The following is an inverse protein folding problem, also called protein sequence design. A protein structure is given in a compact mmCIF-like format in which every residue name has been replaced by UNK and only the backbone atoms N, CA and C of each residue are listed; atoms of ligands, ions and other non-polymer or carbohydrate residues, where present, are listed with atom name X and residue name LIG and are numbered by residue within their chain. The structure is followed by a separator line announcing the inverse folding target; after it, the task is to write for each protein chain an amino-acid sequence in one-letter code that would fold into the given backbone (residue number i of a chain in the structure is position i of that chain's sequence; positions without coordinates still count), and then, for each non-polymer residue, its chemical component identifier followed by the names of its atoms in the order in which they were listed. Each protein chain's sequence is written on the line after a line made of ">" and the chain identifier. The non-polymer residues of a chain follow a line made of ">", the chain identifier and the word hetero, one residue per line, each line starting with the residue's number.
data_IF_187906936503
#
_entry.id   IF_187906936503
#
_cell.length_a   1.000
_cell.length_b   1.000
_cell.length_c   1.000
_cell.angle_alpha   90.00
_cell.angle_beta   90.00
_cell.angle_gamma   90.00
#
_symmetry.space_group_name_H-M   'P 1'
#
loop_
_entity.id
_entity.type
_entity.pdbx_description
1 polymer ?
#
# COMPACT_ATOMS: atom_id res chain seq x y z
N UNK A 1 -0.39 -6.10 -75.92
CA UNK A 1 -1.77 -5.59 -75.00
C UNK A 1 -2.13 -6.45 -74.00
N UNK A 2 -2.67 -5.52 -73.09
CA UNK A 2 -3.36 -5.66 -71.63
C UNK A 2 -3.52 -7.70 -71.31
N UNK A 3 -4.03 -7.76 -70.80
CA UNK A 3 -4.73 -7.24 -69.02
C UNK A 3 -4.67 -8.38 -68.07
N UNK A 4 -4.36 -7.83 -66.71
CA UNK A 4 -4.36 -8.48 -65.61
C UNK A 4 -5.24 -9.38 -65.17
N UNK A 5 -5.27 -10.16 -64.92
CA UNK A 5 -6.03 -11.60 -64.00
C UNK A 5 -6.00 -11.06 -62.63
N UNK A 6 -7.56 -10.90 -62.03
CA UNK A 6 -7.82 -10.45 -60.46
C UNK A 6 -7.64 -11.88 -59.70
N UNK A 7 -6.86 -11.52 -58.20
CA UNK A 7 -7.19 -12.57 -57.34
C UNK A 7 -7.27 -11.77 -55.79
N UNK A 8 -7.60 -13.16 -55.10
CA UNK A 8 -7.90 -12.58 -53.79
C UNK A 8 -9.20 -11.76 -53.18
N UNK A 9 -9.68 -12.13 -52.26
CA UNK A 9 -10.05 -12.97 -51.09
C UNK A 9 -9.80 -11.38 -50.16
N UNK A 10 -10.53 -11.80 -49.14
CA UNK A 10 -11.33 -11.99 -48.37
C UNK A 10 -12.20 -10.69 -47.52
N UNK A 11 -13.73 -11.47 -47.19
CA UNK A 11 -14.70 -10.70 -46.53
C UNK A 11 -14.89 -11.61 -45.29
N UNK A 12 -14.30 -11.68 -44.11
CA UNK A 12 -14.80 -12.28 -43.30
C UNK A 12 -15.20 -10.94 -42.20
N UNK A 13 -16.27 -11.62 -41.61
CA UNK A 13 -17.01 -11.23 -40.28
C UNK A 13 -18.20 -10.82 -40.02
N UNK A 14 -19.39 -11.49 -40.15
CA UNK A 14 -20.36 -10.84 -39.18
C UNK A 14 -20.34 -10.71 -38.21
N UNK A 15 -21.28 -9.52 -38.10
CA UNK A 15 -20.87 -8.64 -36.93
C UNK A 15 -22.38 -9.73 -36.08
N UNK A 16 -21.63 -10.18 -34.72
CA UNK A 16 -22.57 -10.68 -33.62
C UNK A 16 -22.01 -9.96 -32.04
N UNK A 17 -22.45 -8.86 -31.59
CA UNK A 17 -22.00 -8.87 -30.28
C UNK A 17 -23.08 -9.25 -29.22
N UNK A 18 -23.27 -10.51 -29.20
CA UNK A 18 -24.10 -10.64 -28.07
C UNK A 18 -24.00 -10.12 -26.95
N UNK A 19 -24.50 -9.75 -26.18
CA UNK A 19 -24.82 -8.63 -25.01
C UNK A 19 -24.28 -9.85 -23.68
N UNK A 20 -22.91 -9.89 -23.50
CA UNK A 20 -22.46 -10.68 -22.43
C UNK A 20 -22.97 -9.74 -20.94
N UNK A 21 -23.85 -10.51 -20.12
CA UNK A 21 -24.37 -9.84 -18.84
C UNK A 21 -23.86 -10.15 -18.01
N UNK A 22 -22.49 -9.64 -17.07
CA UNK A 22 -21.62 -10.43 -16.32
C UNK A 22 -21.71 -9.58 -14.88
N UNK A 23 -22.09 -10.08 -14.14
CA UNK A 23 -22.57 -9.82 -12.84
C UNK A 23 -21.50 -8.66 -12.06
N UNK A 24 -22.32 -7.65 -11.43
CA UNK A 24 -21.51 -6.64 -11.03
C UNK A 24 -20.50 -6.73 -10.39
N UNK A 25 -19.46 -6.27 -10.63
CA UNK A 25 -17.83 -6.31 -9.53
C UNK A 25 -18.36 -6.14 -8.21
N UNK A 26 -18.34 -6.58 -7.18
CA UNK A 26 -18.28 -6.49 -5.76
C UNK A 26 -16.52 -6.42 -5.03
N UNK A 27 -16.52 -5.67 -4.95
CA UNK A 27 -14.66 -5.91 -3.92
C UNK A 27 -13.59 -4.81 -4.41
N UNK A 28 -13.02 -4.04 -3.50
CA UNK A 28 -12.18 -2.73 -4.58
C UNK A 28 -10.92 -3.28 -4.80
N UNK A 29 -10.64 -3.92 -6.29
CA UNK A 29 -9.54 -3.66 -6.38
C UNK A 29 -8.98 -2.35 -7.09
N UNK A 30 -7.81 -2.28 -6.72
CA UNK A 30 -7.66 -0.66 -7.20
C UNK A 30 -5.88 -1.16 -7.71
N UNK A 31 -6.04 -1.64 -9.13
CA UNK A 31 -5.07 -2.14 -10.04
C UNK A 31 -5.95 -1.36 -11.60
N UNK A 32 -5.56 -0.34 -11.62
CA UNK A 32 -5.70 0.46 -12.83
C UNK A 32 -4.99 0.53 -14.21
N UNK A 33 -4.95 -0.36 -14.91
CA UNK A 33 -3.68 -0.49 -16.20
C UNK A 33 -3.94 0.89 -16.84
N UNK A 34 -3.30 1.52 -17.17
CA UNK A 34 -3.65 2.83 -17.73
C UNK A 34 -3.76 2.48 -19.61
N UNK A 35 -5.22 2.92 -20.36
CA UNK A 35 -5.21 2.43 -21.68
C UNK A 35 -4.06 3.07 -22.62
N UNK A 36 -3.42 3.74 -22.33
CA UNK A 36 -2.28 4.58 -23.35
C UNK A 36 -0.96 4.32 -23.49
N UNK A 37 -0.41 3.54 -21.90
CA UNK A 37 1.08 3.62 -21.72
C UNK A 37 0.55 1.97 -20.84
N UNK A 38 1.72 0.67 -21.75
CA UNK A 38 1.86 -0.43 -20.75
C UNK A 38 2.76 -0.20 -19.49
N UNK A 39 2.29 0.42 -18.54
CA UNK A 39 2.68 0.52 -17.44
C UNK A 39 1.95 0.45 -16.50
N UNK A 40 1.88 0.10 -15.07
CA UNK A 40 1.14 0.29 -13.69
C UNK A 40 1.53 1.16 -12.99
N UNK A 41 0.86 2.32 -12.33
CA UNK A 41 1.53 3.60 -11.26
C UNK A 41 0.54 3.30 -10.26
N UNK A 42 1.47 3.10 -9.50
CA UNK A 42 1.14 2.85 -7.39
C UNK A 42 1.51 4.35 -6.82
N UNK A 43 0.77 4.99 -6.09
CA UNK A 43 0.85 6.15 -5.44
C UNK A 43 1.60 5.19 -4.02
N UNK A 44 1.99 5.76 -3.38
CA UNK A 44 2.64 5.38 -2.34
C UNK A 44 2.50 5.99 -0.96
N UNK A 45 1.92 6.98 -1.04
CA UNK A 45 1.51 8.38 0.09
C UNK A 45 1.76 9.44 -0.45
N UNK A 46 0.29 10.53 -0.06
CA UNK A 46 0.59 12.05 -0.09
C UNK A 46 1.01 12.49 0.90
N UNK A 47 1.76 13.45 1.20
CA UNK A 47 2.38 13.84 2.36
C UNK A 47 2.62 15.89 1.85
N UNK A 48 2.56 16.49 2.94
CA UNK A 48 3.09 18.32 2.73
C UNK A 48 4.60 18.24 2.48
N UNK A 49 4.56 18.97 1.84
CA UNK A 49 6.16 19.30 1.69
C UNK A 49 6.69 20.50 2.21
N UNK A 50 7.78 20.94 2.80
CA UNK A 50 7.96 22.06 3.45
C UNK A 50 7.24 23.51 3.13
N UNK A 51 7.07 23.68 1.64
CA UNK A 51 6.59 24.21 1.15
C UNK A 51 5.01 24.24 1.43
N UNK A 52 4.44 23.29 2.10
CA UNK A 52 3.26 23.44 2.46
C UNK A 52 2.48 22.89 1.27
N UNK A 53 3.12 22.39 0.11
CA UNK A 53 2.73 22.02 -1.10
C UNK A 53 1.70 20.39 -0.78
N UNK A 54 1.21 20.08 -1.13
CA UNK A 54 0.76 18.03 -1.22
C UNK A 54 1.23 17.59 -2.46
N UNK A 55 2.58 16.42 -1.67
CA UNK A 55 3.34 15.97 -2.53
C UNK A 55 2.81 14.42 -2.33
N UNK A 56 2.63 13.83 -3.53
CA UNK A 56 2.29 11.94 -3.52
C UNK A 56 3.33 11.46 -4.08
N UNK A 57 4.02 10.53 -3.79
CA UNK A 57 4.89 9.86 -4.08
C UNK A 57 4.30 8.80 -4.99
N UNK A 58 4.87 8.63 -6.42
CA UNK A 58 4.62 7.84 -7.06
C UNK A 58 5.36 6.68 -7.83
N UNK A 59 5.07 5.67 -7.89
CA UNK A 59 5.99 4.47 -8.69
C UNK A 59 5.14 4.09 -10.11
N UNK A 60 6.33 3.95 -10.72
CA UNK A 60 5.78 3.94 -12.28
C UNK A 60 6.41 2.59 -12.60
N UNK A 61 5.91 1.32 -13.13
CA UNK A 61 6.52 0.33 -13.41
C UNK A 61 5.87 -0.17 -15.29
N UNK A 62 7.03 -0.31 -16.02
CA UNK A 62 7.07 -0.92 -17.25
C UNK A 62 6.32 -1.77 -17.13
N UNK A 63 5.41 -2.27 -18.19
CA UNK A 63 5.17 -3.47 -18.65
C UNK A 63 5.79 -3.65 -20.14
N UNK A 64 6.09 -2.50 -20.83
CA UNK A 64 6.32 -2.64 -21.91
C UNK A 64 7.61 -3.39 -22.43
N UNK A 65 7.83 -4.05 -23.80
CA UNK A 65 8.36 -5.02 -24.10
C UNK A 65 9.62 -3.79 -25.09
N UNK A 66 9.27 -2.68 -25.40
CA UNK A 66 10.34 -1.79 -26.36
C UNK A 66 10.14 -0.30 -24.68
N UNK A 67 11.26 0.44 -24.70
CA UNK A 67 11.21 1.81 -24.25
C UNK A 67 10.08 2.97 -24.88
N UNK A 68 9.50 3.40 -23.97
CA UNK A 68 8.41 4.20 -24.39
C UNK A 68 9.01 5.64 -23.67
N UNK A 69 8.31 6.53 -24.53
CA UNK A 69 8.44 8.01 -24.38
C UNK A 69 6.79 8.66 -23.66
N UNK A 70 7.33 8.93 -21.99
CA UNK A 70 5.55 8.92 -21.58
C UNK A 70 5.43 10.29 -21.43
N UNK A 71 4.24 10.81 -21.82
CA UNK A 71 3.76 12.29 -22.02
C UNK A 71 3.15 12.17 -21.21
N UNK A 72 2.70 13.08 -19.89
CA UNK A 72 1.59 13.16 -18.93
C UNK A 72 0.96 14.85 -19.20
N UNK A 73 -0.14 15.28 -19.23
CA UNK A 73 -0.95 16.47 -19.64
C UNK A 73 -1.55 16.62 -18.09
N UNK A 74 -1.06 18.09 -17.67
CA UNK A 74 -1.32 18.19 -16.55
C UNK A 74 -2.78 18.75 -16.22
N UNK A 75 -3.64 19.08 -17.46
CA UNK A 75 -5.09 18.84 -17.22
C UNK A 75 -5.70 17.40 -17.19
N UNK A 76 -4.97 16.46 -17.36
CA UNK A 76 -5.29 15.40 -16.62
C UNK A 76 -5.01 14.70 -15.37
N UNK A 77 -4.85 15.48 -14.59
CA UNK A 77 -3.96 15.58 -13.05
C UNK A 77 -4.81 16.61 -12.11
N UNK A 78 -5.83 16.36 -11.31
CA UNK A 78 -6.21 16.53 -9.91
C UNK A 78 -6.37 16.02 -8.80
N UNK A 79 -6.20 16.61 -7.65
CA UNK A 79 -7.26 15.61 -6.49
C UNK A 79 -8.49 16.31 -6.66
N UNK A 80 -9.21 15.52 -5.68
CA UNK A 80 -10.85 16.02 -5.15
C UNK A 80 -10.62 15.51 -3.87
N UNK A 81 -11.08 16.65 -2.35
CA UNK A 81 -11.01 16.81 -1.61
C UNK A 81 -12.75 15.75 -1.23
N UNK A 82 -12.58 15.30 0.33
CA UNK A 82 -13.67 14.68 0.63
C UNK A 82 -15.33 15.49 0.85
N UNK A 83 -14.60 16.77 0.97
CA UNK A 83 -15.76 17.96 0.35
C UNK A 83 -16.00 18.34 -1.32
N UNK A 84 -15.18 17.16 -1.68
CA UNK A 84 -16.00 17.36 -3.67
C UNK A 84 -15.10 18.58 -4.26
N UNK A 85 -14.13 19.66 -3.71
CA UNK A 85 -13.38 20.69 -4.28
C UNK A 85 -12.10 19.67 -5.45
N UNK A 86 -12.03 20.32 -6.75
CA UNK A 86 -11.21 20.11 -7.03
C UNK A 86 -9.97 20.77 -7.28
N UNK A 87 -8.53 20.26 -6.92
CA UNK A 87 -7.33 20.61 -6.82
C UNK A 87 -6.34 20.65 -8.13
N UNK A 88 -5.94 21.01 -9.44
CA UNK A 88 -5.22 21.04 -10.34
C UNK A 88 -3.62 20.63 -9.64
N UNK A 89 -3.06 19.95 -10.18
CA UNK A 89 -1.78 19.39 -10.23
C UNK A 89 -1.05 18.70 -11.05
N UNK A 90 0.70 18.53 -11.11
CA UNK A 90 1.14 17.84 -12.01
C UNK A 90 2.08 16.99 -11.55
N UNK A 91 2.60 15.79 -12.67
CA UNK A 91 3.73 15.03 -12.35
C UNK A 91 4.97 15.77 -12.45
N UNK A 92 5.79 15.60 -11.47
CA UNK A 92 7.41 15.09 -11.58
C UNK A 92 7.75 13.84 -11.86
N UNK A 93 8.57 13.15 -12.52
CA UNK A 93 9.21 12.25 -12.62
C UNK A 93 11.17 12.31 -12.86
N UNK A 94 11.53 11.77 -11.82
CA UNK A 94 13.29 11.50 -12.32
C UNK A 94 13.83 11.21 -13.30
N UNK A 95 14.64 12.25 -13.73
CA UNK A 95 14.99 12.59 -15.28
C UNK A 95 14.08 13.06 -15.97
N UNK A 96 12.77 13.18 -15.79
CA UNK A 96 11.97 14.03 -16.48
C UNK A 96 11.69 15.30 -16.84
N UNK A 97 11.42 15.88 -17.37
CA UNK A 97 11.04 17.44 -17.77
C UNK A 97 9.75 17.80 -17.74
N UNK A 98 9.68 18.64 -16.96
CA UNK A 98 7.99 19.28 -16.44
C UNK A 98 7.93 20.57 -17.28
N UNK A 99 7.50 20.92 -18.35
CA UNK A 99 6.76 22.38 -18.93
C UNK A 99 5.88 22.89 -17.85
N UNK A 100 5.16 23.63 -18.43
CA UNK A 100 4.21 24.79 -18.23
C UNK A 100 2.62 23.92 -18.18
N UNK A 101 2.44 22.79 -19.37
CA UNK A 101 1.51 22.16 -19.61
C UNK A 101 1.68 20.54 -19.55
N UNK A 102 2.61 20.00 -19.54
CA UNK A 102 2.48 18.66 -19.87
C UNK A 102 4.46 18.41 -18.83
N UNK A 103 4.36 16.95 -18.63
CA UNK A 103 5.58 16.21 -17.88
C UNK A 103 6.10 14.81 -19.04
N UNK A 104 7.02 14.96 -19.05
CA UNK A 104 7.69 13.87 -20.74
C UNK A 104 9.25 13.36 -19.83
N UNK A 105 8.76 12.04 -19.79
CA UNK A 105 9.97 11.42 -19.30
C UNK A 105 9.94 9.44 -20.18
N UNK A 106 11.46 9.70 -20.22
CA UNK A 106 11.75 8.04 -20.47
C UNK A 106 11.21 6.72 -19.45
N UNK A 107 10.39 6.11 -19.78
CA UNK A 107 9.90 4.91 -19.42
C UNK A 107 10.66 3.42 -20.29
N UNK A 108 12.03 2.79 -19.74
CA UNK A 108 12.82 1.85 -20.44
C UNK A 108 11.45 0.95 -20.45
N UNK A 109 11.79 -0.45 -21.33
CA UNK A 109 11.12 -1.77 -21.46
C UNK A 109 11.95 -2.45 -20.00
N UNK A 110 10.41 -2.93 -19.44
CA UNK A 110 10.42 -3.63 -17.73
C UNK A 110 10.89 -2.89 -16.92
N UNK A 111 11.18 -1.28 -16.99
CA UNK A 111 11.85 -0.41 -16.11
C UNK A 111 10.88 -0.11 -15.12
N UNK A 112 12.06 0.60 -14.26
CA UNK A 112 10.98 1.78 -12.91
C UNK A 112 11.71 3.06 -13.45
N UNK A 113 10.44 4.16 -13.07
CA UNK A 113 10.37 5.61 -12.78
C UNK A 113 10.17 5.42 -11.13
N UNK A 114 10.49 6.81 -10.76
CA UNK A 114 10.03 7.11 -9.07
C UNK A 114 9.64 8.61 -9.69
N UNK A 115 8.15 9.09 -9.71
CA UNK A 115 8.13 10.50 -9.89
C UNK A 115 6.86 10.61 -8.61
N UNK A 116 6.42 11.91 -8.80
CA UNK A 116 5.99 12.45 -7.34
C UNK A 116 4.63 13.91 -8.23
N UNK A 117 3.39 13.36 -7.27
CA UNK A 117 2.74 14.08 -7.58
C UNK A 117 2.20 15.19 -7.00
N UNK A 118 2.41 16.70 -7.87
CA UNK A 118 2.31 18.03 -6.83
C UNK A 118 1.18 18.52 -7.07
N UNK A 119 0.46 19.04 -5.85
CA UNK A 119 -1.15 19.69 -6.13
C UNK A 119 -0.18 21.20 -5.03
N UNK A 120 -0.11 22.20 -5.81
CA UNK A 120 0.39 23.40 -4.92
C UNK A 120 -0.81 24.06 -4.26
N UNK A 121 -1.89 24.02 -4.22
CA UNK A 121 -3.11 24.74 -3.90
C UNK A 121 -4.23 23.84 -2.80
N UNK A 122 -3.70 22.93 -2.33
CA UNK A 122 -4.59 22.29 -1.17
C UNK A 122 -3.90 22.98 0.31
N UNK A 123 -5.40 23.89 0.64
CA UNK A 123 -5.25 23.98 1.93
C UNK A 123 -4.98 23.45 3.17
N UNK A 124 -4.33 23.87 4.98
CA UNK A 124 -3.87 23.12 5.51
C UNK A 124 -4.89 22.20 5.89
N UNK A 125 -6.01 22.72 5.84
CA UNK A 125 -7.49 21.67 6.38
C UNK A 125 -7.65 20.39 5.65
N UNK A 126 -7.06 20.22 4.66
CA UNK A 126 -7.53 19.00 3.92
C UNK A 126 -5.74 17.67 4.29
N UNK A 127 -7.02 16.99 4.91
CA UNK A 127 -5.62 15.72 5.39
C UNK A 127 -6.58 14.44 4.82
N UNK A 128 -7.32 14.72 3.35
CA UNK A 128 -7.94 13.46 2.74
C UNK A 128 -8.23 13.65 1.26
N UNK A 129 -7.77 13.16 0.51
CA UNK A 129 -8.03 13.11 -0.78
C UNK A 129 -9.51 12.03 -1.40
N UNK A 130 -10.39 12.03 -1.57
CA UNK A 130 -11.84 10.88 -1.67
C UNK A 130 -11.12 10.61 -2.99
N UNK A 131 -10.80 11.54 -3.89
CA UNK A 131 -10.12 10.53 -4.91
C UNK A 131 -8.96 11.58 -6.24
N UNK A 132 -8.42 11.15 -6.55
CA UNK A 132 -6.95 11.12 -7.27
C UNK A 132 -7.25 10.70 -8.54
N UNK A 133 -7.04 11.84 -9.84
CA UNK A 133 -6.88 11.36 -11.20
C UNK A 133 -5.81 12.27 -11.44
N UNK A 134 -5.28 11.08 -12.18
CA UNK A 134 -4.22 11.15 -13.25
C UNK A 134 -3.98 10.16 -14.59
N UNK A 135 -3.61 10.64 -15.41
CA UNK A 135 -3.24 10.10 -16.85
C UNK A 135 -4.81 9.22 -17.36
N UNK A 136 -5.98 9.78 -16.65
CA UNK A 136 -7.08 8.65 -17.12
C UNK A 136 -7.26 7.99 -15.67
N UNK A 137 -6.41 7.70 -15.16
CA UNK A 137 -6.72 6.48 -13.88
C UNK A 137 -7.31 7.64 -12.88
N UNK A 138 -7.97 6.46 -11.50
CA UNK A 138 -8.18 7.33 -10.98
C UNK A 138 -8.22 6.01 -9.28
N UNK A 139 -7.43 6.91 -7.95
CA UNK A 139 -7.54 6.38 -7.49
C UNK A 139 -8.18 6.98 -5.65
N UNK A 140 -8.79 6.43 -4.79
CA UNK A 140 -9.94 6.60 -3.90
C UNK A 140 -8.91 6.67 -2.33
N UNK A 141 -9.28 6.85 -1.85
CA UNK A 141 -9.50 7.30 -0.27
C UNK A 141 -7.64 7.29 0.30
N UNK A 142 -6.90 8.60 -0.31
CA UNK A 142 -5.56 8.88 -0.14
C UNK A 142 -5.40 9.86 1.28
N UNK A 143 -5.02 9.39 2.05
CA UNK A 143 -4.24 10.10 3.44
C UNK A 143 -3.51 11.11 3.09
N UNK A 144 -3.43 12.65 3.69
CA UNK A 144 -2.28 13.42 3.37
C UNK A 144 -1.57 13.35 4.62
N UNK A 145 -0.59 13.02 4.97
CA UNK A 145 0.53 13.06 5.84
C UNK A 145 1.17 14.41 6.07
N UNK A 146 2.13 14.18 6.74
CA UNK A 146 3.31 15.18 6.43
C UNK A 146 4.54 14.79 6.60
N UNK A 147 5.26 15.40 5.73
CA UNK A 147 6.56 15.00 5.30
C UNK A 147 7.24 14.65 6.26
N UNK A 148 7.88 13.80 6.93
CA UNK A 148 9.18 14.02 7.43
C UNK A 148 10.18 14.57 7.10
N UNK A 149 10.66 15.90 7.71
CA UNK A 149 11.95 16.75 7.25
C UNK A 149 13.35 15.94 6.71
N UNK A 150 13.70 16.55 5.73
CA UNK A 150 14.93 16.08 4.35
C UNK A 150 15.84 15.44 5.61
N UNK A 151 15.70 14.05 5.86
CA UNK A 151 17.15 13.48 6.25
C UNK A 151 18.12 13.88 5.80
N UNK A 152 19.26 14.63 5.84
CA UNK A 152 20.32 14.05 5.31
C UNK A 152 20.74 12.75 4.71
N UNK A 153 21.32 12.47 3.68
CA UNK A 153 21.39 11.06 3.14
C UNK A 153 22.30 10.47 4.02
N UNK A 154 21.80 9.20 4.74
CA UNK A 154 22.25 8.48 5.60
C UNK A 154 22.96 7.79 4.32
N UNK A 155 24.28 6.56 4.08
CA UNK A 155 24.35 5.85 3.20
C UNK A 155 23.55 4.61 2.63
N UNK A 156 23.54 4.85 1.43
CA UNK A 156 22.28 3.48 0.20
C UNK A 156 21.72 2.70 1.30
N UNK A 157 20.28 2.49 1.28
CA UNK A 157 19.70 1.21 2.11
C UNK A 157 19.95 -0.23 1.46
N UNK A 158 20.85 -0.84 1.92
CA UNK A 158 21.12 -2.73 1.98
C UNK A 158 19.45 -2.65 1.42
N UNK A 159 19.49 -3.79 0.41
CA UNK A 159 17.95 -4.15 0.51
C UNK A 159 17.04 -5.24 1.24
N UNK A 160 16.22 -4.80 1.58
CA UNK A 160 15.01 -5.48 1.94
C UNK A 160 14.71 -6.34 1.81
N UNK A 161 14.85 -7.90 2.15
CA UNK A 161 13.87 -8.76 1.53
C UNK A 161 12.54 -8.20 1.24
N UNK A 162 12.06 -8.97 0.43
CA UNK A 162 10.41 -8.63 -0.22
C UNK A 162 9.82 -8.90 0.99
N UNK A 163 9.14 -7.99 1.59
CA UNK A 163 7.58 -8.40 2.05
C UNK A 163 7.34 -9.75 1.54
N UNK A 164 6.87 -10.96 1.90
CA UNK A 164 6.27 -11.91 1.14
C UNK A 164 4.79 -11.58 0.47
N UNK A 165 4.33 -11.62 -0.63
CA UNK A 165 3.75 -11.79 -1.11
C UNK A 165 1.78 -11.96 -0.48
N UNK A 166 0.58 -11.78 -0.68
CA UNK A 166 -0.43 -11.08 0.06
C UNK A 166 -0.84 -12.68 0.14
N UNK A 167 -0.68 -12.99 1.45
CA UNK A 167 -1.11 -13.79 2.50
C UNK A 167 -2.98 -13.12 2.72
N UNK A 168 -3.60 -13.71 2.09
CA UNK A 168 -5.13 -13.02 2.40
C UNK A 168 -5.15 -12.40 3.73
N UNK A 169 -4.34 -13.16 5.00
CA UNK A 169 -4.95 -12.60 5.97
C UNK A 169 -3.17 -12.32 6.68
N UNK A 170 -2.47 -11.13 6.94
CA UNK A 170 -1.56 -11.88 6.87
C UNK A 170 -0.57 -11.14 8.32
N UNK A 171 -2.31 -11.47 9.23
CA UNK A 171 -2.04 -11.53 10.73
C UNK A 171 -1.63 -13.36 10.87
N UNK A 172 -1.93 -13.57 9.62
CA UNK A 172 -2.03 -15.50 10.07
C UNK A 172 -1.01 -15.86 10.87
N UNK A 173 0.32 -15.22 9.73
CA UNK A 173 1.57 -15.38 9.28
C UNK A 173 2.27 -14.61 8.55
N UNK A 174 3.45 -13.77 9.18
CA UNK A 174 4.56 -13.17 9.12
C UNK A 174 5.93 -13.46 9.31
N UNK A 175 6.66 -12.57 8.76
CA UNK A 175 8.38 -12.58 9.16
C UNK A 175 8.71 -11.08 8.77
N UNK A 176 9.38 -10.44 10.31
CA UNK A 176 10.14 -9.94 10.50
C UNK A 176 11.85 -9.95 10.62
N UNK A 177 12.67 -9.52 9.73
CA UNK A 177 14.07 -10.04 9.99
C UNK A 177 14.41 -11.87 10.24
N UNK A 178 14.81 -12.19 11.17
CA UNK A 178 14.99 -13.67 11.82
C UNK A 178 13.74 -14.38 12.53
N UNK A 179 12.87 -13.17 12.63
CA UNK A 179 11.30 -14.33 13.40
C UNK A 179 10.26 -14.45 12.37
N UNK A 180 9.98 -15.74 12.57
CA UNK A 180 8.38 -16.19 11.66
C UNK A 180 8.01 -16.41 12.80
N UNK A 181 6.51 -15.41 12.57
CA UNK A 181 4.59 -15.41 13.53
C UNK A 181 3.83 -16.51 12.75
N UNK A 182 3.40 -17.52 13.68
CA UNK A 182 2.89 -18.37 13.12
C UNK A 182 1.67 -18.34 14.11
N UNK A 183 0.42 -17.81 14.16
CA UNK A 183 -1.13 -17.70 15.13
C UNK A 183 -1.45 -18.52 15.46
N UNK A 184 -1.48 -18.71 16.60
CA UNK A 184 -2.28 -19.75 17.12
C UNK A 184 -3.68 -19.71 17.39
N UNK A 185 -3.78 -18.84 18.31
CA UNK A 185 -5.17 -18.33 18.26
C UNK A 185 -5.45 -17.06 18.54
N UNK A 186 -6.66 -16.20 18.67
CA UNK A 186 -6.77 -15.15 18.93
C UNK A 186 -7.52 -15.30 19.74
N UNK A 187 -7.55 -14.40 21.35
CA UNK A 187 -8.50 -14.56 22.61
C UNK A 187 -8.62 -13.42 22.77
N UNK A 188 -9.58 -13.02 23.87
CA UNK A 188 -10.33 -11.60 24.29
C UNK A 188 -10.50 -11.65 25.78
N UNK A 189 -9.61 -10.96 26.61
CA UNK A 189 -9.27 -10.60 28.31
C UNK A 189 -10.67 -10.10 28.31
N UNK A 190 -11.31 -10.43 28.97
CA UNK A 190 -12.82 -9.65 29.29
C UNK A 190 -13.10 -9.18 30.26
N UNK A 191 -12.37 -8.90 31.07
CA UNK A 191 -12.28 -7.02 31.87
C UNK A 191 -11.21 -6.12 31.53
N UNK A 192 -10.55 -6.29 30.87
CA UNK A 192 -9.26 -5.41 30.11
C UNK A 192 -9.86 -4.81 28.84
N UNK A 193 -10.55 -5.50 28.11
CA UNK A 193 -10.49 -4.95 26.49
C UNK A 193 -9.33 -5.15 26.04
N UNK A 194 -9.20 -6.26 25.76
CA UNK A 194 -7.78 -6.60 25.09
C UNK A 194 -7.84 -7.81 24.34
N UNK A 195 -7.56 -7.72 22.85
CA UNK A 195 -7.67 -8.85 22.55
C UNK A 195 -6.04 -9.19 22.04
N UNK A 196 -5.86 -10.48 22.04
CA UNK A 196 -4.72 -11.30 22.21
C UNK A 196 -4.35 -11.92 21.23
N UNK A 197 -3.46 -11.91 20.46
CA UNK A 197 -2.99 -12.24 19.49
C UNK A 197 -1.56 -13.34 19.74
N UNK A 198 -2.18 -15.11 19.90
CA UNK A 198 -0.80 -16.23 20.46
C UNK A 198 -0.78 -16.35 19.28
N UNK A 199 0.76 -16.48 18.84
CA UNK A 199 2.20 -16.40 18.19
C UNK A 199 3.28 -17.62 18.57
N UNK A 200 3.17 -18.98 17.50
CA UNK A 200 3.88 -19.42 17.86
C UNK A 200 5.20 -19.31 17.09
N UNK A 201 6.60 -18.04 17.86
CA UNK A 201 7.69 -17.86 16.85
C UNK A 201 8.87 -18.51 17.04
N UNK A 202 9.31 -18.62 15.81
CA UNK A 202 10.66 -19.68 15.59
C UNK A 202 11.85 -17.98 14.92
N UNK A 203 12.91 -17.96 15.66
CA UNK A 203 13.99 -17.53 14.94
C UNK A 203 14.82 -18.37 13.93
N UNK A 204 15.33 -17.86 13.08
CA UNK A 204 16.33 -18.31 12.13
C UNK A 204 17.70 -18.33 12.57
N UNK A 205 18.51 -17.48 13.79
CA UNK A 205 19.04 -17.06 14.28
C UNK A 205 19.02 -17.18 16.02
N UNK A 206 20.13 -16.88 16.73
CA UNK A 206 20.35 -16.65 17.49
C UNK A 206 20.18 -15.18 18.36
N UNK A 207 19.03 -14.60 18.87
CA UNK A 207 18.70 -13.18 18.76
C UNK A 207 17.25 -12.88 19.97
N UNK A 208 17.59 -11.73 20.07
CA UNK A 208 16.28 -11.19 21.11
C UNK A 208 15.11 -11.00 20.21
N UNK A 209 14.08 -11.18 20.79
CA UNK A 209 12.68 -10.28 20.35
C UNK A 209 12.15 -9.11 20.81
N UNK A 210 12.25 -7.77 20.20
CA UNK A 210 11.83 -6.75 20.56
C UNK A 210 10.46 -6.09 19.86
N UNK A 211 9.31 -6.13 20.33
CA UNK A 211 8.61 -5.44 19.98
C UNK A 211 8.05 -4.14 20.97
N UNK A 212 7.44 -3.36 19.95
CA UNK A 212 6.91 -1.91 20.46
C UNK A 212 5.22 -1.28 20.23
N UNK A 213 4.67 -0.78 21.14
CA UNK A 213 3.16 -0.79 21.25
C UNK A 213 3.57 0.87 20.99
N UNK A 214 4.02 1.43 21.31
CA UNK A 214 4.50 3.30 21.54
C UNK A 214 3.38 3.94 20.57
N UNK A 215 3.47 3.22 19.00
CA UNK A 215 2.57 3.83 18.27
C UNK A 215 1.40 2.87 17.88
N UNK A 216 1.05 2.15 18.69
CA UNK A 216 -0.09 1.17 18.22
C UNK A 216 -1.48 1.97 18.08
N UNK A 217 -1.93 1.74 17.68
CA UNK A 217 -3.55 1.91 16.81
C UNK A 217 -4.28 0.82 16.96
N UNK A 218 -5.25 0.38 17.35
CA UNK A 218 -6.17 -0.75 16.83
C UNK A 218 -7.83 0.04 16.49
N UNK A 219 -8.42 -0.37 15.44
CA UNK A 219 -9.95 0.58 14.85
C UNK A 219 -10.82 -0.40 15.11
N UNK A 220 -11.85 -0.56 15.73
CA UNK A 220 -12.77 -1.44 15.42
C UNK A 220 -13.79 -1.39 14.14
N UNK A 221 -14.44 -1.84 13.55
CA UNK A 221 -15.87 -1.71 13.16
C UNK A 221 -16.91 -1.14 13.19
N UNK A 222 -17.10 -0.32 14.29
CA UNK A 222 -17.82 0.51 14.47
C UNK A 222 -17.40 2.42 14.80
N UNK A 223 -16.00 2.00 14.47
CA UNK A 223 -15.21 3.32 14.06
C UNK A 223 -14.41 4.34 15.27
N UNK A 224 -14.66 2.66 16.38
CA UNK A 224 -13.78 3.63 18.03
C UNK A 224 -12.84 2.98 17.69
N UNK A 225 -11.62 3.65 18.28
CA UNK A 225 -10.45 3.58 18.31
C UNK A 225 -9.53 3.74 19.73
N UNK A 226 -8.69 2.92 19.90
CA UNK A 226 -7.90 2.66 21.39
C UNK A 226 -6.38 2.30 20.70
N UNK A 227 -5.33 3.45 21.59
CA UNK A 227 -3.94 3.38 21.24
C UNK A 227 -3.70 2.21 22.51
N UNK A 228 -2.24 1.73 22.07
CA UNK A 228 -1.43 0.99 23.04
C UNK A 228 -1.54 -0.97 23.11
N UNK A 229 -0.86 -1.12 23.85
CA UNK A 229 -0.58 -2.57 24.05
C UNK A 229 0.39 -3.06 24.86
N UNK A 230 0.52 -4.28 24.79
CA UNK A 230 1.97 -5.26 26.01
C UNK A 230 1.82 -6.07 24.76
N UNK A 231 3.13 -6.75 25.08
CA UNK A 231 3.41 -8.03 24.46
C UNK A 231 4.27 -9.01 25.53
N UNK A 232 4.71 -10.44 25.39
CA UNK A 232 5.15 -11.17 26.17
C UNK A 232 5.38 -12.41 25.52
N UNK A 233 6.65 -13.05 26.01
CA UNK A 233 7.05 -14.41 25.56
C UNK A 233 6.93 -15.64 26.91
N UNK A 234 5.92 -16.89 26.65
CA UNK A 234 5.97 -17.37 27.68
C UNK A 234 7.07 -17.92 28.00
N UNK A 235 7.14 -18.14 29.77
CA UNK A 235 8.38 -17.72 30.46
C UNK A 235 9.22 -16.45 30.32
N UNK A 236 9.13 -15.68 29.94
CA UNK A 236 9.35 -14.81 30.33
C UNK A 236 10.63 -13.94 29.58
N UNK A 237 10.81 -14.98 28.75
CA UNK A 237 12.75 -14.44 28.04
C UNK A 237 12.28 -14.22 26.86
N UNK A 238 12.52 -13.15 26.24
CA UNK A 238 12.60 -12.42 25.15
C UNK A 238 13.99 -13.42 24.07
N UNK A 239 15.20 -14.23 24.68
CA UNK A 239 16.15 -14.88 23.71
C UNK A 239 16.08 -15.82 23.19
N UNK A 240 15.66 -15.67 21.59
CA UNK A 240 15.39 -16.84 21.19
C UNK A 240 16.77 -17.73 20.52
N UNK A 241 16.66 -18.66 20.41
CA UNK A 241 17.79 -19.90 19.99
C UNK A 241 17.04 -20.41 18.62
N UNK A 242 17.89 -20.27 17.89
CA UNK A 242 17.82 -20.50 16.31
C UNK A 242 17.06 -22.17 16.66
N UNK A 243 15.91 -21.71 15.71
CA UNK A 243 14.87 -23.41 15.16
C UNK A 243 14.52 -23.62 16.30
N UNK A 244 14.48 -22.96 17.74
CA UNK A 244 13.41 -23.45 18.44
C UNK A 244 12.32 -22.35 18.81
N UNK A 245 11.09 -23.02 18.38
CA UNK A 245 9.55 -22.03 18.30
C UNK A 245 9.34 -21.78 20.05
N UNK A 246 8.92 -20.41 20.44
CA UNK A 246 8.39 -19.73 21.57
C UNK A 246 7.27 -19.15 21.47
N UNK A 247 5.93 -19.19 22.61
CA UNK A 247 5.22 -18.75 22.49
C UNK A 247 5.18 -17.72 23.04
N UNK A 248 4.69 -16.25 21.74
CA UNK A 248 4.47 -14.80 21.84
C UNK A 248 3.30 -14.43 21.88
N UNK A 249 2.65 -13.62 22.98
CA UNK A 249 1.42 -13.01 22.99
C UNK A 249 1.46 -11.58 22.68
N UNK A 250 0.86 -10.80 22.03
CA UNK A 250 0.56 -9.77 21.29
C UNK A 250 -1.06 -9.02 21.75
N UNK A 251 -0.70 -8.11 22.46
CA UNK A 251 -1.98 -8.13 23.19
C UNK A 251 -2.23 -6.44 23.15
N UNK A 252 -3.31 -6.48 22.33
CA UNK A 252 -3.77 -5.18 21.76
C UNK A 252 -4.84 -4.41 22.69
N UNK A 253 -4.73 -2.94 23.05
CA UNK A 253 -6.02 -2.71 23.56
C UNK A 253 -7.17 -2.14 23.02
N UNK A 254 -8.07 -2.38 23.10
CA UNK A 254 -9.76 -2.31 22.53
C UNK A 254 -10.32 -0.87 23.52
N UNK A 255 -10.98 -0.30 22.56
CA UNK A 255 -11.97 0.81 23.06
C UNK A 255 -12.85 -0.06 23.55
N UNK A 256 -13.53 -1.34 23.00
CA UNK A 256 -14.20 -1.98 24.05
C UNK A 256 -14.68 -3.68 23.93
N UNK A 257 -15.81 -4.23 24.07
CA UNK A 257 -16.00 -5.51 23.91
C UNK A 257 -15.70 -6.09 22.37
N UNK A 258 -14.63 -6.31 21.69
CA UNK A 258 -14.33 -6.67 20.65
C UNK A 258 -15.02 -7.73 20.20
N UNK A 259 -15.18 -8.53 20.81
CA UNK A 259 -16.04 -10.00 20.68
C UNK A 259 -17.04 -10.34 19.50
N UNK A 260 -16.70 -11.00 18.61
CA UNK A 260 -17.31 -11.20 17.48
C UNK A 260 -17.47 -9.72 16.14
N UNK A 261 -16.65 -8.88 16.59
CA UNK A 261 -16.10 -7.62 16.14
C UNK A 261 -15.27 -7.66 14.94
N UNK A 262 -15.02 -6.96 13.79
CA UNK A 262 -13.74 -6.72 13.04
C UNK A 262 -12.98 -5.59 14.10
N UNK A 263 -11.43 -5.94 13.97
CA UNK A 263 -10.61 -5.01 13.94
C UNK A 263 -10.52 -4.56 12.10
N UNK A 264 -10.35 -3.52 12.12
CA UNK A 264 -10.30 -2.69 10.65
C UNK A 264 -8.72 -2.45 10.25
N UNK A 265 -7.98 -1.91 11.81
CA UNK A 265 -6.87 -1.66 11.31
C UNK A 265 -5.93 -1.87 12.78
N UNK A 266 -4.89 -2.50 12.83
CA UNK A 266 -4.16 -2.64 13.81
C UNK A 266 -2.67 -2.18 13.57
N UNK A 267 -1.83 -1.70 14.06
CA UNK A 267 -0.25 -1.29 14.06
C UNK A 267 0.06 -1.40 15.08
N UNK A 268 1.40 -1.66 14.50
CA UNK A 268 2.58 -2.01 16.29
C UNK A 268 4.18 -2.04 15.49
N UNK A 269 5.24 -2.17 16.17
CA UNK A 269 6.72 -2.35 15.07
C UNK A 269 7.14 -3.66 15.88
N UNK A 270 8.21 -4.26 15.80
CA UNK A 270 8.68 -5.44 15.43
C UNK A 270 10.21 -4.88 15.03
N UNK A 271 11.61 -5.17 15.63
CA UNK A 271 12.64 -5.04 15.55
C UNK A 271 13.18 -5.97 14.92
N UNK A 272 14.11 -6.01 13.45
CA UNK A 272 14.47 -6.88 12.54
C UNK A 272 15.69 -7.73 13.19
N UNK A 273 16.50 -6.82 13.81
CA UNK A 273 17.88 -6.80 13.92
C UNK A 273 18.67 -5.70 13.71
N UNK A 274 17.85 -5.31 12.78
CA UNK A 274 18.80 -3.43 12.10
C UNK A 274 18.20 -2.13 12.86
N UNK A 275 16.81 -2.39 12.43
CA UNK A 275 15.82 -1.61 12.36
C UNK A 275 14.22 -1.83 12.65
N UNK A 276 13.24 -0.99 13.20
CA UNK A 276 11.73 -0.89 13.38
C UNK A 276 11.23 -1.16 12.33
N UNK A 277 10.64 -2.35 12.28
CA UNK A 277 10.01 -2.79 10.97
C UNK A 277 8.33 -2.59 11.84
N UNK A 278 7.27 -1.18 10.82
CA UNK A 278 6.08 -1.03 11.48
C UNK A 278 5.03 -2.24 10.54
N UNK A 279 4.66 -2.80 11.08
CA UNK A 279 3.55 -3.89 11.26
C UNK A 279 1.95 -3.46 10.90
N UNK A 280 1.27 -3.65 9.93
CA UNK A 280 0.48 -3.40 9.89
C UNK A 280 -0.67 -4.61 9.46
N UNK A 281 -1.84 -4.61 10.04
CA UNK A 281 -2.69 -5.70 9.69
C UNK A 281 -4.16 -4.99 9.62
N UNK A 282 -5.27 -5.36 8.85
CA UNK A 282 -6.62 -5.30 8.47
C UNK A 282 -7.28 -6.49 8.39
N UNK A 283 -8.72 -5.87 8.39
CA UNK A 283 -10.04 -6.86 8.35
C UNK A 283 -9.41 -8.23 9.24
N UNK A 284 -9.67 -7.85 10.59
CA UNK A 284 -9.47 -9.35 11.32
C UNK A 284 -10.32 -9.27 12.46
N UNK A 285 -11.53 -10.32 11.86
CA UNK A 285 -12.33 -11.24 12.51
C UNK A 285 -12.27 -11.59 14.03
N UNK A 286 -12.63 -10.93 14.97
CA UNK A 286 -12.37 -11.81 16.17
C UNK A 286 -13.75 -12.31 16.92
N UNK A 287 -13.06 -13.72 17.23
CA UNK A 287 -13.76 -14.66 17.87
C UNK A 287 -15.05 -13.88 18.56
N UNK A 288 -16.39 -14.38 18.86
CA UNK A 288 -16.94 -14.36 19.59
C UNK A 288 -16.95 -15.06 21.36
#
# INVERSE_FOLDING_TARGET
>A
MKRTLAFLWVLAALGVAQQVNLPKPSGPVIEVASANVSATFKIQGCARDQEGKVVCAVQIQSAARTNQQVTVPHQGVRAISARGFSYPGYLTVEGGQVDVTKSTFALPAGGRASGKLVFPNVPQEETFFAALYFGGMEFRGIPIGQALPPQAQAPAPQAQPAAPADTAEPWKRFVVGPFTFELQSITTECCSWVVVFNYKVTSSIDSNLQIRFDKTRTILEDGQQRTGGVWGVSGGRSDFIAGIPLLVSLKFYSPGDARGMTILYAEFEVFDGKDWQRIVWRNIPIPK
#
